data_IF_330134772221
#
_entry.id   IF_330134772221
#
_cell.length_a   1.000
_cell.length_b   1.000
_cell.length_c   1.000
_cell.angle_alpha   90.00
_cell.angle_beta   90.00
_cell.angle_gamma   90.00
#
_symmetry.space_group_name_H-M   'P 1'
#
loop_
_entity.id
_entity.type
_entity.pdbx_description
1 polymer ?
#
# COMPACT_ATOMS: atom_id res chain seq x y z
N UNK A 1 -8.27 -31.28 2.01
CA UNK A 1 -8.09 -30.04 0.96
C UNK A 1 -9.57 -30.18 0.22
N UNK A 2 -10.67 -29.38 -0.21
CA UNK A 2 -11.40 -29.88 -0.59
C UNK A 2 -10.98 -29.23 -2.00
N UNK A 3 -11.05 -29.56 -3.15
CA UNK A 3 -11.08 -29.41 -4.68
C UNK A 3 -12.43 -29.84 -5.28
N UNK A 4 -13.06 -28.78 -6.19
CA UNK A 4 -14.31 -29.41 -7.17
C UNK A 4 -15.06 -30.64 -6.50
N UNK A 5 -15.37 -30.75 -5.10
CA UNK A 5 -15.95 -31.46 -3.84
C UNK A 5 -15.40 -32.77 -3.66
N UNK A 6 -13.90 -33.11 -4.19
CA UNK A 6 -13.18 -34.62 -3.32
C UNK A 6 -12.03 -33.75 -2.63
N UNK A 7 -12.13 -34.97 -1.76
CA UNK A 7 -11.12 -34.73 -0.50
C UNK A 7 -9.78 -35.16 -0.70
N UNK A 8 -8.65 -34.45 -0.90
CA UNK A 8 -7.77 -34.68 -1.11
C UNK A 8 -6.77 -34.33 0.20
N UNK A 9 -5.84 -35.57 0.64
CA UNK A 9 -5.00 -35.03 1.65
C UNK A 9 -3.91 -34.44 1.42
N UNK A 10 -3.79 -32.85 2.61
CA UNK A 10 -2.79 -32.26 2.41
C UNK A 10 -1.55 -32.91 3.00
N UNK A 11 -0.24 -33.11 2.19
CA UNK A 11 0.71 -33.88 2.51
C UNK A 11 1.80 -32.30 3.08
N UNK A 12 1.55 -31.39 2.32
CA UNK A 12 2.64 -30.38 2.63
C UNK A 12 1.99 -28.70 2.87
N UNK A 13 2.54 -28.15 3.65
CA UNK A 13 1.80 -26.50 4.03
C UNK A 13 0.47 -26.27 4.61
N UNK A 14 0.01 -25.48 4.75
CA UNK A 14 -1.55 -24.82 5.11
C UNK A 14 -2.51 -24.33 3.33
N UNK A 15 -4.33 -24.75 3.59
CA UNK A 15 -4.33 -24.36 2.13
C UNK A 15 -4.57 -22.73 2.46
N UNK A 16 -4.34 -22.39 1.18
CA UNK A 16 -4.61 -20.67 1.12
C UNK A 16 -5.85 -20.40 1.12
N UNK A 17 -5.71 -18.93 1.68
CA UNK A 17 -6.97 -18.73 2.66
C UNK A 17 -7.65 -19.50 3.78
N UNK A 18 -6.63 -20.49 4.34
CA UNK A 18 -7.26 -20.82 5.52
C UNK A 18 -7.02 -19.52 6.76
N UNK A 19 -7.98 -19.19 7.79
CA UNK A 19 -8.02 -18.20 8.95
C UNK A 19 -6.80 -18.94 9.84
N UNK A 20 -6.10 -19.64 9.80
CA UNK A 20 -4.79 -20.07 10.52
C UNK A 20 -3.42 -19.48 10.05
N UNK A 21 -3.28 -19.62 8.36
CA UNK A 21 -2.43 -19.81 7.90
C UNK A 21 -1.36 -18.64 7.84
N UNK A 22 -1.82 -17.20 8.23
CA UNK A 22 -1.32 -16.27 8.86
C UNK A 22 -0.17 -16.62 9.84
N UNK A 23 -1.32 -16.98 10.84
CA UNK A 23 -0.59 -17.37 12.42
C UNK A 23 0.39 -18.31 12.22
N UNK A 24 0.00 -19.86 11.42
CA UNK A 24 1.54 -20.47 11.55
C UNK A 24 2.35 -19.98 10.66
N UNK A 25 2.35 -19.47 9.66
CA UNK A 25 3.50 -18.49 8.56
C UNK A 25 4.12 -17.48 9.40
N UNK A 26 3.76 -16.95 10.85
CA UNK A 26 4.34 -16.48 11.49
C UNK A 26 4.88 -17.01 12.70
N UNK A 27 4.46 -18.33 12.74
CA UNK A 27 5.45 -18.93 14.12
C UNK A 27 6.85 -19.55 13.13
N UNK A 28 6.19 -20.25 11.75
CA UNK A 28 7.10 -20.29 11.41
C UNK A 28 8.77 -19.91 10.83
N UNK A 29 8.35 -18.51 10.48
CA UNK A 29 9.51 -17.83 10.67
C UNK A 29 9.52 -17.00 11.44
N UNK A 30 9.07 -17.01 12.68
CA UNK A 30 9.34 -16.42 13.85
C UNK A 30 11.24 -16.83 14.11
N UNK A 31 11.52 -18.57 13.58
CA UNK A 31 13.13 -18.67 13.78
C UNK A 31 13.78 -18.12 13.01
N UNK A 32 13.59 -17.55 11.69
CA UNK A 32 13.93 -16.76 10.90
C UNK A 32 14.66 -14.70 11.70
N UNK A 33 13.73 -14.28 12.58
CA UNK A 33 13.55 -13.29 13.19
C UNK A 33 14.82 -13.47 14.63
N UNK A 34 14.36 -14.72 15.22
CA UNK A 34 15.44 -14.99 16.33
C UNK A 34 16.95 -15.56 15.85
N UNK A 35 17.15 -16.47 14.60
CA UNK A 35 18.41 -16.06 14.00
C UNK A 35 18.95 -15.42 13.74
N UNK A 36 18.19 -13.94 13.29
CA UNK A 36 18.48 -12.63 12.55
C UNK A 36 19.22 -12.05 13.92
N UNK A 37 18.57 -11.84 14.79
CA UNK A 37 18.44 -10.88 16.19
C UNK A 37 19.66 -11.08 16.90
N UNK A 38 20.18 -12.75 16.66
CA UNK A 38 21.08 -13.43 17.79
C UNK A 38 21.98 -13.36 16.62
N UNK A 39 22.43 -13.53 15.08
CA UNK A 39 23.82 -13.87 14.78
C UNK A 39 23.86 -12.76 13.79
N UNK A 40 22.62 -12.47 13.26
CA UNK A 40 22.92 -11.38 12.21
C UNK A 40 22.76 -9.70 12.25
N UNK A 41 22.54 -9.71 13.40
CA UNK A 41 21.92 -8.12 13.80
C UNK A 41 22.98 -6.87 13.24
N UNK A 42 23.79 -7.07 13.28
CA UNK A 42 25.39 -6.21 12.60
C UNK A 42 25.35 -5.91 11.48
N UNK A 43 24.75 -6.53 10.46
CA UNK A 43 24.45 -6.51 9.37
C UNK A 43 23.52 -6.12 8.87
N UNK A 44 22.42 -5.71 9.86
CA UNK A 44 21.43 -4.31 9.13
C UNK A 44 20.45 -4.80 10.08
N UNK A 45 19.24 -4.05 9.81
CA UNK A 45 17.73 -4.15 10.48
C UNK A 45 16.64 -4.81 9.97
N UNK A 46 16.67 -5.98 10.22
CA UNK A 46 15.29 -6.71 10.18
C UNK A 46 13.50 -6.31 9.97
N UNK A 47 13.07 -6.31 9.20
CA UNK A 47 11.89 -5.85 9.28
C UNK A 47 10.76 -6.72 8.49
N UNK A 48 9.80 -7.28 9.28
CA UNK A 48 9.22 -8.78 8.40
C UNK A 48 7.93 -8.11 9.00
N UNK A 49 6.96 -8.49 7.68
CA UNK A 49 5.27 -8.50 7.46
C UNK A 49 4.73 -9.31 7.03
N UNK A 50 4.36 -10.65 7.78
CA UNK A 50 4.34 -12.16 7.59
C UNK A 50 5.27 -12.48 6.30
N UNK A 51 5.08 -12.78 5.31
CA UNK A 51 6.51 -13.32 3.92
C UNK A 51 7.33 -12.31 3.18
N UNK A 52 6.45 -10.70 3.73
CA UNK A 52 7.08 -9.60 2.98
C UNK A 52 8.76 -9.34 4.14
N UNK A 53 9.87 -8.83 3.56
CA UNK A 53 10.86 -8.76 4.33
C UNK A 53 11.54 -7.72 3.91
N UNK A 54 12.45 -6.90 4.15
CA UNK A 54 13.06 -5.63 4.11
C UNK A 54 14.40 -5.76 5.23
N UNK A 55 15.58 -5.38 4.90
CA UNK A 55 16.38 -5.42 5.03
C UNK A 55 16.99 -4.31 4.80
N UNK A 56 17.41 -3.43 6.53
CA UNK A 56 18.01 -2.05 6.16
C UNK A 56 19.71 -2.00 6.12
N UNK A 57 20.57 -1.97 5.70
CA UNK A 57 22.08 -2.27 5.95
C UNK A 57 22.58 -0.87 5.40
N UNK A 58 24.36 -0.58 6.14
CA UNK A 58 24.88 0.52 5.76
C UNK A 58 25.61 0.65 4.60
N UNK A 59 25.91 -0.60 4.34
CA UNK A 59 26.46 -0.92 2.84
C UNK A 59 26.19 -1.57 1.81
N UNK A 60 26.56 -2.08 0.68
CA UNK A 60 26.38 -3.01 -0.29
C UNK A 60 26.49 -4.57 -0.04
N UNK A 61 28.00 -4.18 0.19
CA UNK A 61 28.52 -5.62 0.98
C UNK A 61 27.84 -5.90 2.06
N UNK A 62 27.57 -5.50 3.01
CA UNK A 62 26.65 -5.68 4.01
C UNK A 62 24.67 -6.22 3.64
N UNK A 63 24.30 -5.59 2.77
CA UNK A 63 23.32 -6.33 1.98
C UNK A 63 23.25 -7.56 1.84
N UNK A 64 24.46 -7.94 0.39
CA UNK A 64 25.05 -8.91 -0.34
C UNK A 64 25.30 -10.28 0.95
N UNK A 65 25.79 -10.01 2.10
CA UNK A 65 26.55 -10.45 3.57
C UNK A 65 24.60 -10.96 3.72
N UNK A 66 23.77 -10.38 4.30
CA UNK A 66 22.31 -10.67 4.82
C UNK A 66 21.35 -11.41 4.04
N UNK A 67 21.76 -10.95 2.29
CA UNK A 67 20.90 -11.75 1.59
C UNK A 67 21.34 -13.49 1.70
N UNK A 68 22.81 -13.32 1.51
CA UNK A 68 23.21 -14.77 1.99
C UNK A 68 22.95 -15.32 3.33
N UNK A 69 22.90 -14.86 4.61
CA UNK A 69 22.14 -15.06 5.44
C UNK A 69 20.65 -15.69 5.86
N UNK A 70 20.15 -14.80 5.14
CA UNK A 70 18.26 -15.00 4.89
C UNK A 70 18.29 -15.97 4.27
N UNK A 71 19.30 -16.57 2.88
CA UNK A 71 18.85 -17.71 2.14
C UNK A 71 19.46 -18.83 2.92
N UNK A 72 20.48 -18.84 3.63
CA UNK A 72 21.00 -20.19 4.30
C UNK A 72 19.92 -20.46 5.58
N UNK A 73 19.13 -19.53 5.98
CA UNK A 73 18.45 -19.69 7.37
C UNK A 73 17.02 -19.82 6.09
N UNK A 74 16.91 -19.95 5.33
CA UNK A 74 15.32 -20.50 5.18
C UNK A 74 15.65 -21.16 4.37
N UNK A 75 16.69 -21.85 3.84
CA UNK A 75 17.21 -23.29 3.09
C UNK A 75 16.69 -24.16 4.16
N UNK A 76 17.23 -23.88 5.46
CA UNK A 76 17.37 -24.95 6.57
C UNK A 76 15.86 -24.62 7.24
N UNK A 77 14.83 -24.15 6.45
CA UNK A 77 14.07 -23.68 7.11
C UNK A 77 12.89 -24.66 5.74
N UNK A 78 13.66 -25.53 5.12
CA UNK A 78 12.96 -25.76 3.42
C UNK A 78 12.06 -24.86 2.59
N UNK A 79 12.62 -23.65 2.83
CA UNK A 79 11.84 -22.26 2.00
C UNK A 79 12.86 -21.58 1.49
N UNK A 80 12.24 -20.96 -0.19
CA UNK A 80 13.43 -20.71 -0.88
C UNK A 80 13.01 -19.32 -1.53
N UNK A 81 13.74 -18.49 -1.19
CA UNK A 81 13.62 -16.87 -1.74
C UNK A 81 13.59 -16.88 -3.25
N UNK A 82 12.75 -16.08 -3.46
CA UNK A 82 11.78 -15.67 -4.67
C UNK A 82 12.97 -14.94 -5.73
N UNK A 83 13.35 -15.17 -6.57
CA UNK A 83 14.66 -15.32 -7.15
C UNK A 83 14.55 -13.22 -7.96
N UNK A 84 13.41 -13.49 -9.00
CA UNK A 84 12.89 -12.25 -9.36
C UNK A 84 12.69 -11.08 -8.34
N UNK A 85 11.44 -11.32 -7.20
CA UNK A 85 11.20 -10.53 -6.04
C UNK A 85 11.85 -9.72 -5.28
N UNK A 86 13.22 -10.69 -4.99
CA UNK A 86 14.22 -9.90 -4.12
C UNK A 86 15.34 -9.25 -4.86
N UNK A 87 15.87 -7.96 -4.29
CA UNK A 87 16.61 -7.29 -4.73
C UNK A 87 16.76 -6.52 -4.19
N UNK A 88 18.89 -6.57 -4.20
CA UNK A 88 19.16 -5.46 -3.70
C UNK A 88 19.22 -3.78 -4.06
N UNK A 89 18.66 -3.10 -3.34
CA UNK A 89 18.69 -1.38 -3.72
C UNK A 89 18.95 -0.36 -3.33
N UNK A 90 19.93 -0.03 -4.01
CA UNK A 90 20.28 1.88 -3.03
C UNK A 90 19.37 2.72 -3.27
N UNK A 91 19.02 3.20 -1.60
CA UNK A 91 17.57 4.14 -1.67
C UNK A 91 17.77 5.11 -2.23
N UNK A 92 19.28 5.84 -2.20
CA UNK A 92 19.73 7.22 -3.22
C UNK A 92 19.05 7.27 -4.12
N UNK A 93 18.97 6.36 -5.11
CA UNK A 93 19.24 6.22 -6.43
C UNK A 93 17.78 5.94 -6.98
N UNK A 94 17.25 4.69 -6.86
CA UNK A 94 15.83 4.06 -7.06
C UNK A 94 14.62 4.26 -6.20
N UNK A 95 15.48 4.19 -5.17
CA UNK A 95 14.15 3.71 -3.66
C UNK A 95 13.95 2.49 -3.90
N UNK A 96 12.67 1.76 -3.00
CA UNK A 96 11.93 0.60 -3.17
C UNK A 96 10.63 0.65 -2.76
N UNK A 97 9.70 -0.51 -3.26
CA UNK A 97 8.28 0.12 -2.56
C UNK A 97 8.30 -1.31 -1.64
N UNK A 98 7.49 -0.93 -0.29
CA UNK A 98 7.33 -2.21 0.30
C UNK A 98 6.04 -1.84 1.51
N UNK A 99 5.13 -2.48 1.20
CA UNK A 99 3.85 -2.65 1.91
C UNK A 99 3.15 -1.54 1.28
N UNK A 100 3.35 -1.43 0.13
CA UNK A 100 2.30 -0.31 -0.96
C UNK A 100 2.81 1.02 -0.74
N UNK A 101 3.97 0.97 0.03
CA UNK A 101 4.76 3.17 0.28
C UNK A 101 5.75 2.37 -0.95
N UNK A 102 6.41 3.51 -1.27
CA UNK A 102 7.61 4.11 -1.77
C UNK A 102 8.25 4.80 -1.21
N UNK A 103 9.72 4.09 -1.18
CA UNK A 103 10.26 4.81 0.05
C UNK A 103 11.72 5.38 -0.44
N UNK A 104 12.10 6.49 -0.37
CA UNK A 104 13.17 7.37 -1.13
C UNK A 104 14.14 8.02 -0.22
N UNK A 105 15.24 8.16 -0.62
CA UNK A 105 15.96 9.07 0.53
C UNK A 105 16.13 10.46 -0.53
N UNK A 106 15.75 11.76 0.10
CA UNK A 106 16.30 12.80 -0.64
C UNK A 106 16.43 13.84 0.26
N UNK A 107 16.32 14.95 -0.58
CA UNK A 107 16.63 16.31 0.27
C UNK A 107 15.55 16.86 0.66
N UNK A 108 15.78 17.42 2.43
CA UNK A 108 14.55 18.28 3.09
C UNK A 108 14.55 19.71 2.37
N UNK A 109 13.67 19.96 1.75
CA UNK A 109 13.37 21.60 1.50
C UNK A 109 14.04 22.98 1.87
N UNK A 110 14.25 22.36 3.51
CA UNK A 110 14.44 23.89 4.33
C UNK A 110 15.91 23.69 5.08
N UNK A 111 16.71 22.33 5.27
CA UNK A 111 17.78 21.84 5.81
C UNK A 111 18.60 21.42 4.99
N UNK A 112 18.34 21.18 3.92
CA UNK A 112 19.05 20.41 2.53
C UNK A 112 19.38 18.64 3.06
N UNK A 113 19.28 18.83 4.41
CA UNK A 113 19.69 17.30 5.19
C UNK A 113 19.39 16.46 4.15
N UNK A 114 19.52 15.27 3.90
CA UNK A 114 19.13 13.58 3.41
C UNK A 114 18.46 13.02 4.32
N UNK A 115 17.20 12.97 4.53
CA UNK A 115 15.94 12.26 5.09
C UNK A 115 15.28 11.29 4.03
N UNK A 116 14.65 10.25 5.20
CA UNK A 116 14.03 9.04 4.08
C UNK A 116 12.54 9.76 4.44
N UNK A 117 11.69 9.59 3.08
CA UNK A 117 10.76 10.23 2.41
C UNK A 117 9.92 8.51 1.86
N UNK A 118 8.72 9.20 2.66
CA UNK A 118 7.69 7.50 1.72
C UNK A 118 6.53 8.26 1.85
N UNK A 119 5.92 7.48 0.74
CA UNK A 119 4.54 8.06 -0.22
C UNK A 119 3.78 6.79 -0.71
N UNK A 120 2.70 7.11 -0.81
CA UNK A 120 2.06 5.86 -1.32
C UNK A 120 2.24 5.39 -3.06
N UNK A 121 3.05 3.97 -3.15
CA UNK A 121 3.34 3.59 -4.57
C UNK A 121 2.53 3.41 -5.42
N UNK A 122 3.48 2.76 -6.85
CA UNK A 122 2.37 3.14 -7.89
C UNK A 122 1.48 2.29 -7.72
N UNK A 123 1.86 1.34 -7.64
CA UNK A 123 0.91 -0.19 -7.37
C UNK A 123 -0.62 0.23 -6.45
N UNK A 124 -0.37 1.08 -5.29
CA UNK A 124 -1.17 1.45 -4.45
C UNK A 124 -2.15 2.66 -5.09
N UNK A 125 -1.56 3.36 -5.95
CA UNK A 125 -2.50 4.86 -6.32
C UNK A 125 -3.37 3.92 -7.58
N UNK A 126 -2.54 3.03 -8.35
CA UNK A 126 -3.80 2.39 -9.62
C UNK A 126 -4.57 1.41 -8.93
N UNK A 127 -4.07 0.64 -7.95
CA UNK A 127 -5.71 0.06 -7.15
C UNK A 127 -6.23 0.76 -6.56
N UNK A 128 -5.84 2.00 -5.95
CA UNK A 128 -7.37 3.38 -5.59
C UNK A 128 -8.49 3.63 -6.65
N UNK A 129 -7.46 4.37 -7.85
CA UNK A 129 -8.02 4.85 -8.81
C UNK A 129 -9.07 3.42 -9.46
N UNK A 130 -8.70 2.62 -9.76
CA UNK A 130 -9.26 1.61 -9.94
C UNK A 130 -11.09 1.32 -9.24
N UNK A 131 -10.72 0.88 -7.97
CA UNK A 131 -11.78 1.21 -7.26
C UNK A 131 -13.00 1.95 -7.28
N UNK A 132 -12.53 3.63 -7.65
CA UNK A 132 -12.90 4.67 -7.76
C UNK A 132 -13.52 4.43 -9.10
N UNK A 133 -12.95 3.98 -9.94
CA UNK A 133 -13.86 3.80 -11.57
C UNK A 133 -14.71 3.00 -11.38
N UNK A 134 -14.34 2.04 -10.81
CA UNK A 134 -15.62 0.90 -10.90
C UNK A 134 -17.15 1.40 -9.90
N UNK A 135 -16.81 1.98 -8.97
CA UNK A 135 -17.89 2.49 -8.40
C UNK A 135 -18.80 3.70 -8.83
N UNK A 136 -18.03 4.49 -9.71
CA UNK A 136 -18.22 5.31 -10.91
C UNK A 136 -18.39 5.06 -12.51
N UNK A 137 -18.82 3.41 -12.28
CA UNK A 137 -19.02 3.57 -14.09
C UNK A 137 -20.09 3.30 -14.37
N UNK A 138 -20.55 3.73 -15.53
CA UNK A 138 -21.91 3.50 -16.53
C UNK A 138 -23.05 2.49 -15.73
N UNK A 139 -22.86 1.43 -15.90
CA UNK A 139 -23.81 0.64 -14.77
C UNK A 139 -24.59 1.10 -13.76
N UNK A 140 -23.98 2.05 -13.10
CA UNK A 140 -24.86 2.39 -11.79
C UNK A 140 -25.86 3.53 -12.24
N UNK A 141 -26.15 3.68 -13.02
CA UNK A 141 -26.61 4.89 -13.65
C UNK A 141 -27.90 5.36 -12.98
N UNK A 142 -28.72 4.18 -12.08
CA UNK A 142 -30.00 4.04 -11.43
C UNK A 142 -29.87 4.65 -10.13
N UNK A 143 -28.60 4.41 -9.85
CA UNK A 143 -28.00 5.16 -8.60
C UNK A 143 -28.04 6.42 -8.52
N UNK A 144 -28.46 7.51 -7.23
CA UNK A 144 -28.66 8.57 -7.05
C UNK A 144 -26.38 8.91 -6.41
N UNK A 145 -26.56 10.23 -6.65
CA UNK A 145 -25.07 11.17 -6.28
C UNK A 145 -24.97 10.73 -4.96
N UNK A 146 -25.59 10.71 -3.98
CA UNK A 146 -25.15 10.54 -2.64
C UNK A 146 -25.15 9.44 -2.85
N UNK A 147 -25.63 8.82 -2.98
CA UNK A 147 -25.40 6.94 -2.96
C UNK A 147 -23.59 6.88 -3.16
N UNK A 148 -23.54 7.39 -4.51
CA UNK A 148 -22.11 6.96 -5.20
C UNK A 148 -20.84 7.61 -4.11
N UNK A 149 -21.40 8.80 -3.86
CA UNK A 149 -20.97 9.78 -2.38
C UNK A 149 -20.36 8.59 -1.10
N UNK A 150 -21.73 8.31 -0.97
CA UNK A 150 -21.44 7.14 0.17
C UNK A 150 -20.78 6.08 0.11
N UNK A 151 -20.45 5.56 -1.24
CA UNK A 151 -19.44 4.23 -1.04
C UNK A 151 -18.41 4.49 -1.39
N UNK A 152 -17.76 6.46 -1.96
CA UNK A 152 -16.63 6.07 -2.45
C UNK A 152 -15.79 6.71 -1.02
N UNK A 153 -16.63 7.37 -0.35
CA UNK A 153 -16.25 8.14 1.15
C UNK A 153 -15.62 6.70 1.96
N UNK A 154 -15.64 5.81 2.61
CA UNK A 154 -15.39 4.96 3.15
C UNK A 154 -13.83 4.00 2.49
N UNK A 155 -13.90 3.87 1.51
CA UNK A 155 -12.82 3.82 0.45
C UNK A 155 -11.73 4.08 0.74
N UNK A 156 -12.18 5.87 0.30
CA UNK A 156 -10.82 7.10 -0.24
C UNK A 156 -10.73 7.16 1.76
N UNK A 157 -11.00 7.23 2.63
CA UNK A 157 -11.21 7.07 3.84
C UNK A 157 -9.91 6.56 4.43
N UNK A 158 -10.42 5.15 4.12
CA UNK A 158 -9.35 3.59 4.38
C UNK A 158 -8.23 3.99 3.81
N UNK A 159 -8.17 4.23 2.29
CA UNK A 159 -6.99 4.55 2.30
C UNK A 159 -5.70 5.60 2.67
N UNK A 160 -6.72 6.41 2.88
CA UNK A 160 -6.11 7.81 3.42
C UNK A 160 -5.51 7.41 4.81
N UNK A 161 -6.23 7.12 5.75
CA UNK A 161 -5.99 6.38 6.93
C UNK A 161 -4.52 5.57 7.12
N UNK A 162 -5.01 4.60 6.26
CA UNK A 162 -3.59 3.67 5.84
C UNK A 162 -2.30 4.20 5.56
N UNK A 163 -2.24 5.11 4.42
CA UNK A 163 -1.32 6.13 3.93
C UNK A 163 -1.03 7.66 4.29
N UNK A 164 -1.53 7.82 5.60
CA UNK A 164 -1.64 9.28 6.40
C UNK A 164 0.09 9.47 6.27
N UNK A 165 0.70 8.40 7.17
CA UNK A 165 1.80 8.53 7.43
C UNK A 165 3.28 8.55 6.12
N UNK A 166 3.58 9.89 6.57
CA UNK A 166 4.91 10.20 5.76
C UNK A 166 4.32 11.07 4.52
N UNK A 167 5.35 11.22 3.34
CA UNK A 167 5.27 12.31 2.94
C UNK A 167 3.93 12.45 1.43
N UNK A 168 2.37 11.90 2.28
CA UNK A 168 1.86 11.71 1.21
C UNK A 168 0.56 12.42 0.58
N UNK A 169 0.88 14.02 1.60
CA UNK A 169 0.00 14.98 1.03
C UNK A 169 -0.03 15.22 -0.97
N UNK A 170 0.88 15.40 -1.57
CA UNK A 170 0.82 15.42 -2.90
C UNK A 170 -0.32 14.30 -3.85
N UNK A 171 0.26 13.24 -3.18
CA UNK A 171 -0.59 11.95 -3.79
C UNK A 171 -2.22 12.00 -3.25
N UNK A 172 -2.57 12.44 -2.01
CA UNK A 172 -3.60 12.81 -1.56
C UNK A 172 -3.96 13.81 -2.58
N UNK A 173 -3.92 15.00 -3.02
CA UNK A 173 -4.25 16.07 -4.10
C UNK A 173 -4.76 15.59 -5.06
N UNK A 174 -3.93 14.37 -5.63
CA UNK A 174 -3.43 13.51 -7.35
C UNK A 174 -5.47 12.96 -7.05
N UNK A 175 -5.43 12.00 -5.94
CA UNK A 175 -6.38 11.15 -5.88
C UNK A 175 -7.74 11.69 -5.55
N UNK A 176 -7.85 12.92 -4.87
CA UNK A 176 -8.54 14.06 -5.13
C UNK A 176 -9.33 14.80 -6.13
N UNK A 177 -8.08 15.31 -6.68
CA UNK A 177 -8.44 15.55 -8.41
C UNK A 177 -8.87 14.40 -9.32
N UNK A 178 -8.45 13.53 -9.29
CA UNK A 178 -9.15 12.23 -9.73
C UNK A 178 -10.50 11.97 -9.59
N UNK A 179 -10.60 11.56 -8.38
CA UNK A 179 -12.07 11.28 -8.26
C UNK A 179 -13.45 12.23 -8.27
N UNK A 180 -12.79 13.64 -8.01
CA UNK A 180 -13.55 14.58 -8.38
C UNK A 180 -13.68 14.62 -9.85
N UNK A 181 -13.06 14.02 -11.09
CA UNK A 181 -13.10 14.31 -12.35
C UNK A 181 -13.92 12.86 -12.41
N UNK A 182 -13.95 11.87 -12.10
CA UNK A 182 -14.87 10.71 -12.10
C UNK A 182 -16.33 10.91 -11.58
N UNK A 183 -16.21 11.74 -10.59
CA UNK A 183 -18.04 11.96 -9.91
C UNK A 183 -18.32 12.90 -11.34
N UNK A 184 -17.55 14.02 -11.84
CA UNK A 184 -18.20 14.70 -12.78
C UNK A 184 -19.15 13.92 -14.09
N UNK A 185 -17.78 13.27 -14.65
CA UNK A 185 -18.01 12.46 -15.70
C UNK A 185 -19.51 11.54 -15.19
N UNK A 186 -19.29 10.71 -14.17
CA UNK A 186 -20.65 10.25 -13.71
C UNK A 186 -22.44 11.13 -13.71
N UNK A 187 -21.67 12.47 -13.11
CA UNK A 187 -22.98 12.98 -13.20
C UNK A 187 -23.04 13.40 -14.69
N UNK A 188 -21.98 13.66 -15.49
CA UNK A 188 -22.15 14.12 -16.86
C UNK A 188 -23.33 13.51 -17.64
N UNK A 189 -22.87 11.70 -17.55
CA UNK A 189 -23.60 10.58 -17.84
C UNK A 189 -24.61 10.56 -17.25
N UNK A 190 -25.13 10.68 -16.53
CA UNK A 190 -26.58 10.88 -15.81
C UNK A 190 -27.42 11.46 -16.46
N UNK A 191 -27.01 13.03 -16.74
CA UNK A 191 -27.70 14.01 -17.18
C UNK A 191 -27.76 14.27 -18.80
N UNK A 192 -28.04 12.72 -19.46
CA UNK A 192 -28.84 13.70 -21.00
C UNK A 192 -29.64 14.38 -21.08
N UNK A 193 -28.88 16.03 -21.76
CA UNK A 193 -29.56 17.17 -21.43
C UNK A 193 -29.68 18.31 -20.64
N UNK A 194 -29.01 18.22 -19.41
CA UNK A 194 -29.31 19.54 -18.49
C UNK A 194 -27.93 20.16 -18.04
N UNK A 195 -28.36 21.27 -18.22
CA UNK A 195 -26.77 22.53 -17.55
C UNK A 195 -26.43 21.87 -16.61
N UNK A 196 -24.76 21.90 -16.65
CA UNK A 196 -24.58 21.65 -15.58
C UNK A 196 -23.96 22.73 -14.86
N UNK A 197 -23.82 23.67 -13.55
CA UNK A 197 -22.77 23.94 -12.64
C UNK A 197 -23.11 24.35 -11.18
N UNK A 198 -24.57 24.79 -10.85
CA UNK A 198 -24.52 25.26 -9.86
C UNK A 198 -24.73 24.40 -8.63
N UNK A 199 -25.05 22.92 -8.91
CA UNK A 199 -24.10 21.30 -7.87
C UNK A 199 -22.90 21.64 -7.91
N UNK A 200 -21.90 21.77 -8.25
CA UNK A 200 -20.97 21.56 -8.33
C UNK A 200 -19.80 22.78 -7.47
N UNK A 201 -20.87 23.74 -7.32
CA UNK A 201 -20.07 24.76 -6.23
C UNK A 201 -20.45 24.63 -4.90
N UNK A 202 -21.66 23.93 -5.08
CA UNK A 202 -22.09 23.25 -3.28
C UNK A 202 -21.46 22.07 -2.83
N UNK A 203 -21.06 21.30 -4.10
CA UNK A 203 -20.11 20.10 -3.87
C UNK A 203 -18.92 20.65 -2.70
N UNK A 204 -18.57 22.09 -2.67
CA UNK A 204 -17.28 22.66 -2.02
C UNK A 204 -17.52 22.95 -0.37
N UNK A 205 -18.83 22.96 0.22
CA UNK A 205 -19.03 23.39 1.09
C UNK A 205 -20.19 22.22 2.19
N UNK A 206 -20.93 21.45 1.00
CA UNK A 206 -22.18 20.45 2.31
C UNK A 206 -22.53 19.20 2.24
N UNK A 207 -21.58 18.25 1.38
CA UNK A 207 -22.13 16.97 1.18
C UNK A 207 -20.95 16.61 1.19
N UNK A 208 -20.65 15.38 1.84
CA UNK A 208 -19.64 14.65 2.48
C UNK A 208 -18.04 14.38 1.52
N UNK A 209 -18.25 15.13 0.50
CA UNK A 209 -16.96 15.57 0.03
C UNK A 209 -16.05 16.77 0.71
N UNK A 210 -16.94 16.91 1.61
CA UNK A 210 -15.51 17.74 2.61
C UNK A 210 -14.20 17.16 2.63
N UNK A 211 -14.14 15.92 2.44
CA UNK A 211 -13.25 15.12 3.21
C UNK A 211 -11.68 15.43 1.80
N UNK A 212 -12.54 15.27 1.21
CA UNK A 212 -11.16 15.70 0.02
C UNK A 212 -10.26 17.26 0.01
N UNK A 213 -10.90 17.88 0.71
CA UNK A 213 -10.64 19.18 1.20
C UNK A 213 -9.69 18.96 2.23
N UNK A 214 -8.68 17.66 3.46
CA UNK A 214 -8.51 18.14 4.04
C UNK A 214 -6.64 18.64 3.87
N UNK A 215 -6.95 20.21 4.17
CA UNK A 215 -5.50 20.56 4.28
C UNK A 215 -5.16 19.79 6.32
N UNK A 216 -4.57 18.44 6.01
CA UNK A 216 -3.74 17.60 6.97
C UNK A 216 -2.58 18.78 7.23
N UNK A 217 -2.49 19.33 7.78
CA UNK A 217 -1.18 19.40 8.56
C UNK A 217 -0.73 18.46 9.09
N UNK A 218 0.27 17.57 8.36
CA UNK A 218 0.87 16.87 9.32
C UNK A 218 1.48 17.77 10.60
N UNK A 219 1.02 17.45 11.81
CA UNK A 219 1.45 18.24 13.16
C UNK A 219 2.69 16.95 13.20
N UNK A 220 3.98 17.92 13.21
CA UNK A 220 5.17 17.66 13.75
C UNK A 220 4.69 17.68 14.87
N UNK A 221 4.62 17.09 16.24
CA UNK A 221 4.94 17.08 17.36
C UNK A 221 6.15 16.42 17.73
N UNK A 222 6.82 16.65 18.96
CA UNK A 222 8.33 16.64 19.36
C UNK A 222 8.37 15.22 19.74
#
# INVERSE_FOLDING_TARGET
MVEEGQWYPTTMGSPQGGVISPVLANIYLHVLDMYWTQQYSSLGHLTRYADDMLIVCRTRRAAEQALHAVTQVLQKLKLTVHPTKTRIVEVKSAGFEFLGFHFHKGRARRSGKLIPLMWPGQKAMKAIRSHIREQTERRGLKETLTAIVAKLNPIIRGWRNYFRVGNSTKKFQDLDRYARQRVVQWIRAHRKGATPPAQLQGLRSTSGLAYFSARGRCGTRP
#
